data_IF_684551561146
#
_entry.id   IF_684551561146
#
_cell.length_a   1.000
_cell.length_b   1.000
_cell.length_c   1.000
_cell.angle_alpha   90.00
_cell.angle_beta   90.00
_cell.angle_gamma   90.00
#
_symmetry.space_group_name_H-M   'P 1'
#
loop_
_entity.id
_entity.type
_entity.pdbx_description
1 polymer ?
#
# COMPACT_ATOMS: atom_id res chain seq x y z
N UNK A 1 9.75 -8.18 33.79
CA UNK A 1 10.05 -6.96 32.92
C UNK A 1 8.60 -7.03 31.82
N UNK A 2 8.20 -5.75 31.96
CA UNK A 2 6.97 -5.49 31.08
C UNK A 2 7.23 -4.64 29.85
N UNK A 3 6.43 -4.56 28.64
CA UNK A 3 6.23 -3.86 28.07
C UNK A 3 5.12 -2.88 27.80
N UNK A 4 5.67 -1.61 27.58
CA UNK A 4 4.49 -0.61 27.36
C UNK A 4 4.96 0.36 26.57
N UNK A 5 3.80 0.68 25.54
CA UNK A 5 4.27 1.43 24.71
C UNK A 5 4.73 3.14 25.14
N UNK A 6 5.58 3.60 24.95
CA UNK A 6 6.94 4.67 25.44
C UNK A 6 6.95 5.95 24.20
N UNK A 7 6.01 5.63 23.48
CA UNK A 7 5.85 6.66 22.01
C UNK A 7 4.33 7.05 21.25
N UNK A 8 4.06 8.15 21.15
CA UNK A 8 3.18 7.92 20.83
C UNK A 8 3.44 8.64 18.78
N UNK A 9 2.61 8.07 17.88
CA UNK A 9 2.93 8.03 16.65
C UNK A 9 1.80 8.89 15.93
N UNK A 10 2.20 9.97 15.35
CA UNK A 10 0.91 11.39 14.38
C UNK A 10 0.93 11.41 12.87
N UNK A 11 -0.18 10.73 11.86
CA UNK A 11 0.57 10.91 10.90
C UNK A 11 0.64 12.42 10.65
N UNK A 12 0.70 12.40 8.94
CA UNK A 12 1.27 13.87 8.58
C UNK A 12 -0.12 14.59 8.76
N UNK A 13 -1.50 14.03 8.88
CA UNK A 13 -2.62 15.01 9.04
C UNK A 13 -2.81 14.92 10.76
N UNK A 14 -1.66 15.04 11.53
CA UNK A 14 -1.89 14.89 13.11
C UNK A 14 -2.85 14.25 13.58
N UNK A 15 -3.36 12.83 12.74
CA UNK A 15 -3.90 11.49 13.28
C UNK A 15 -3.14 10.60 14.33
N UNK A 16 -4.02 10.57 15.11
CA UNK A 16 -2.94 9.65 16.06
C UNK A 16 -3.06 8.22 15.53
N UNK A 17 -1.62 7.61 15.02
CA UNK A 17 -1.80 6.12 14.53
C UNK A 17 -1.83 4.67 15.44
N UNK A 18 -2.07 4.95 16.72
CA UNK A 18 -2.36 4.23 17.81
C UNK A 18 -3.74 4.03 17.27
N UNK A 19 -4.54 2.58 17.09
CA UNK A 19 -5.54 2.28 16.67
C UNK A 19 -6.39 2.78 15.28
N UNK A 20 -5.58 3.77 14.54
CA UNK A 20 -6.20 4.20 13.53
C UNK A 20 -5.23 4.26 12.36
N UNK A 21 -4.88 2.49 11.59
CA UNK A 21 -3.85 2.38 11.10
C UNK A 21 -4.34 3.20 9.14
N UNK A 22 -3.16 3.74 8.93
CA UNK A 22 -3.62 4.48 7.33
C UNK A 22 -3.73 3.64 6.63
N UNK A 23 -5.04 4.15 5.63
CA UNK A 23 -5.75 3.71 4.98
C UNK A 23 -4.74 2.91 3.51
N UNK A 24 -5.52 1.84 3.02
CA UNK A 24 -4.75 1.06 2.01
C UNK A 24 -5.22 1.80 0.82
N UNK A 25 -4.73 2.04 -0.34
CA UNK A 25 -5.06 2.87 -1.85
C UNK A 25 -6.07 1.97 -2.56
N UNK A 26 -5.78 0.57 -2.73
CA UNK A 26 -6.05 -0.23 -3.45
C UNK A 26 -6.40 -1.56 -2.79
N UNK A 27 -7.93 -1.37 -1.80
CA UNK A 27 -8.32 -2.57 -1.11
C UNK A 27 -8.34 -4.01 -1.83
N UNK A 28 -7.50 -4.96 -1.33
CA UNK A 28 -7.28 -6.34 -1.54
C UNK A 28 -6.91 -7.44 -0.90
N UNK A 29 -8.15 -7.96 -0.53
CA UNK A 29 -8.54 -9.17 0.58
C UNK A 29 -8.21 -10.71 0.06
N UNK A 30 -7.20 -11.20 1.23
CA UNK A 30 -6.92 -12.27 0.68
C UNK A 30 -7.66 -13.23 1.15
N UNK A 31 -8.32 -14.38 0.57
CA UNK A 31 -8.83 -15.55 1.14
C UNK A 31 -8.16 -16.00 2.31
N UNK A 32 -8.90 -17.12 2.65
CA UNK A 32 -8.42 -18.09 3.59
C UNK A 32 -7.95 -19.36 2.47
N UNK A 33 -6.82 -19.66 2.94
CA UNK A 33 -6.12 -21.02 2.22
C UNK A 33 -5.33 -20.63 1.06
N UNK A 34 -5.47 -19.82 0.77
CA UNK A 34 -4.57 -18.84 -0.60
C UNK A 34 -2.92 -19.22 -0.50
N UNK A 35 -2.68 -19.24 0.97
CA UNK A 35 -1.44 -19.79 1.33
C UNK A 35 -0.63 -21.71 0.95
N UNK A 36 -1.75 -21.72 1.03
CA UNK A 36 -1.66 -23.45 0.03
C UNK A 36 -1.63 -23.32 -1.17
N UNK A 37 -1.62 -22.55 -1.97
CA UNK A 37 -1.57 -22.34 -3.20
C UNK A 37 -0.54 -21.75 -3.56
N UNK A 38 0.11 -21.58 -4.88
CA UNK A 38 1.32 -20.60 -5.54
C UNK A 38 0.51 -19.40 -6.01
N UNK A 39 -1.05 -19.06 -5.60
CA UNK A 39 -0.62 -17.56 -5.82
C UNK A 39 -0.96 -16.84 -4.77
N UNK A 40 -0.55 -15.42 -5.09
CA UNK A 40 -1.04 -14.09 -4.47
C UNK A 40 -1.66 -13.45 -4.73
N UNK A 41 -3.26 -12.93 -4.73
CA UNK A 41 -4.13 -12.00 -4.88
C UNK A 41 -3.35 -10.64 -4.86
N UNK A 42 -2.74 -10.64 -3.94
CA UNK A 42 -2.16 -8.87 -3.66
C UNK A 42 -0.91 -8.32 -4.52
N UNK A 43 -0.17 -9.68 -4.77
CA UNK A 43 0.89 -9.42 -5.65
C UNK A 43 -0.06 -9.63 -7.12
N UNK A 44 -0.78 -10.15 -7.86
CA UNK A 44 -1.70 -10.13 -9.05
C UNK A 44 -1.92 -8.92 -9.11
N UNK A 45 -2.72 -8.28 -7.92
CA UNK A 45 -3.53 -6.94 -8.22
C UNK A 45 -2.47 -5.44 -8.04
N UNK A 46 -1.01 -5.55 -7.24
CA UNK A 46 -0.05 -5.04 -7.31
C UNK A 46 0.69 -4.56 -9.20
N UNK A 47 0.45 -5.60 -9.59
CA UNK A 47 1.22 -6.19 -11.30
C UNK A 47 0.24 -5.20 -11.66
N UNK A 48 -0.65 -5.64 -11.61
CA UNK A 48 -1.71 -5.13 -12.38
C UNK A 48 -2.21 -3.73 -13.07
N UNK A 49 -2.22 -3.11 -11.80
CA UNK A 49 -2.19 -1.87 -11.35
C UNK A 49 -1.16 -0.91 -11.68
N UNK A 50 0.32 -1.07 -11.53
CA UNK A 50 1.87 -0.62 -12.06
C UNK A 50 1.51 -0.98 -13.25
N UNK A 51 1.06 -1.84 -14.43
CA UNK A 51 1.19 -2.32 -15.27
C UNK A 51 0.13 -0.52 -16.04
N UNK A 52 -0.87 -0.11 -15.38
CA UNK A 52 -1.74 0.76 -15.74
C UNK A 52 -1.25 1.59 -15.87
N UNK A 53 -0.63 2.20 -14.61
CA UNK A 53 0.14 3.28 -14.00
C UNK A 53 1.59 3.60 -14.95
N UNK A 54 2.21 2.63 -15.18
CA UNK A 54 3.09 2.81 -16.69
C UNK A 54 2.51 3.09 -18.27
N UNK A 55 1.52 2.40 -18.41
CA UNK A 55 0.44 2.55 -19.87
C UNK A 55 0.03 4.29 -19.71
N UNK A 56 -0.32 4.29 -18.38
CA UNK A 56 -0.73 6.39 -18.58
C UNK A 56 0.37 7.27 -18.34
N UNK A 57 1.48 6.69 -17.54
CA UNK A 57 2.19 7.24 -17.16
C UNK A 57 3.69 7.37 -18.04
N UNK A 58 3.71 6.51 -19.80
CA UNK A 58 4.35 6.19 -20.87
C UNK A 58 3.84 7.97 -21.41
N UNK A 59 2.98 8.01 -21.36
CA UNK A 59 2.80 9.52 -22.33
C UNK A 59 3.16 10.97 -21.69
N UNK A 60 3.77 11.08 -20.79
CA UNK A 60 4.01 11.79 -19.58
C UNK A 60 5.44 12.57 -19.69
N UNK A 61 6.35 11.77 -20.79
CA UNK A 61 7.85 11.94 -20.68
C UNK A 61 8.42 13.28 -21.96
N UNK A 62 8.06 14.48 -21.39
CA UNK A 62 8.16 15.74 -22.22
C UNK A 62 8.86 17.03 -21.48
N UNK A 63 7.45 16.93 -19.89
CA UNK A 63 7.49 18.23 -19.26
C UNK A 63 8.56 18.00 -18.14
N UNK A 64 9.90 18.37 -18.71
CA UNK A 64 10.93 18.87 -17.48
C UNK A 64 12.31 19.15 -18.18
N UNK A 65 12.05 19.99 -19.21
CA UNK A 65 13.51 20.85 -19.36
C UNK A 65 13.27 21.61 -18.85
N UNK A 66 13.93 22.11 -17.83
CA UNK A 66 14.87 23.50 -17.19
C UNK A 66 15.20 23.13 -15.62
#
# INVERSE_FOLDING_TARGET
>A
MLRIPGTKIFASDGTPMEMHPRPVDVPVTRPVGESYTSKDVQLDAAVAELLKQIATSGSKTTAGSR
#
